data_IF_596499028514
#
_entry.id   IF_596499028514
#
_cell.length_a   1.000
_cell.length_b   1.000
_cell.length_c   1.000
_cell.angle_alpha   90.00
_cell.angle_beta   90.00
_cell.angle_gamma   90.00
#
_symmetry.space_group_name_H-M   'P 1'
#
loop_
_entity.id
_entity.type
_entity.pdbx_description
1 polymer ?
#
# COMPACT_ATOMS: atom_id res chain seq x y z
N UNK A 1 -28.13 -7.43 1.23
CA UNK A 1 -26.51 -8.12 0.90
C UNK A 1 -25.34 -7.45 1.72
N UNK A 2 -24.73 -8.44 2.22
CA UNK A 2 -23.80 -7.89 3.14
C UNK A 2 -22.64 -6.58 2.59
N UNK A 3 -23.21 -5.09 2.96
CA UNK A 3 -21.79 -4.29 2.44
C UNK A 3 -20.72 -4.97 2.10
N UNK A 4 -20.16 -4.71 1.14
CA UNK A 4 -18.97 -5.23 0.76
C UNK A 4 -18.26 -3.66 1.25
N UNK A 5 -17.66 -3.78 2.09
CA UNK A 5 -16.58 -2.73 2.90
C UNK A 5 -15.52 -2.83 2.45
N UNK A 6 -14.58 -1.95 2.38
CA UNK A 6 -13.04 -1.86 2.73
C UNK A 6 -12.45 -1.81 3.99
N UNK A 7 -11.61 -2.93 4.48
CA UNK A 7 -10.94 -3.10 5.39
C UNK A 7 -9.82 -2.52 5.85
N UNK A 8 -9.47 -1.26 6.42
CA UNK A 8 -8.91 -0.13 6.82
C UNK A 8 -8.71 -0.67 8.78
N UNK A 9 -7.59 -1.16 8.54
CA UNK A 9 -7.13 -1.64 10.73
C UNK A 9 -6.95 -0.35 10.59
N UNK A 10 -7.49 0.29 11.48
CA UNK A 10 -6.76 1.47 12.31
C UNK A 10 -5.58 0.94 13.76
N UNK A 11 -6.54 0.29 14.39
CA UNK A 11 -5.80 -0.64 15.76
C UNK A 11 -4.75 -1.27 16.07
N UNK A 12 -4.23 -1.99 14.37
CA UNK A 12 -3.46 -3.08 15.00
C UNK A 12 -1.76 -2.17 13.94
N UNK A 13 -1.06 -2.34 15.24
CA UNK A 13 -0.15 -1.68 14.45
C UNK A 13 1.27 -2.51 13.71
N UNK A 14 0.71 -4.02 13.15
CA UNK A 14 1.14 -5.05 11.82
C UNK A 14 0.94 -3.93 10.64
N UNK A 15 1.90 -3.22 10.25
CA UNK A 15 2.27 -2.95 8.64
C UNK A 15 1.73 -3.73 8.29
N UNK A 16 2.15 -5.30 8.00
CA UNK A 16 1.52 -6.13 6.65
C UNK A 16 0.42 -6.95 6.71
N UNK A 17 0.27 -7.18 8.15
CA UNK A 17 -1.34 -7.65 8.28
C UNK A 17 -2.79 -6.26 7.80
N UNK A 18 -1.92 -5.40 8.33
CA UNK A 18 -2.72 -4.10 7.55
C UNK A 18 -2.76 -4.09 5.94
N UNK A 19 -1.84 -3.92 4.61
CA UNK A 19 -1.81 -4.39 3.88
C UNK A 19 -2.35 -5.47 3.55
N UNK A 20 -2.21 -7.27 3.86
CA UNK A 20 -3.11 -8.18 3.47
C UNK A 20 -4.35 -8.27 4.18
N UNK A 21 -4.82 -7.18 4.43
CA UNK A 21 -6.53 -6.98 4.95
C UNK A 21 -6.89 -5.99 3.83
N UNK A 22 -6.29 -4.96 3.54
CA UNK A 22 -6.49 -4.00 2.57
C UNK A 22 -6.89 -4.70 1.47
N UNK A 23 -5.84 -5.29 1.26
CA UNK A 23 -5.49 -6.08 -0.61
C UNK A 23 -6.87 -6.79 -0.89
N UNK A 24 -6.95 -7.83 0.19
CA UNK A 24 -8.13 -8.90 0.60
C UNK A 24 -9.64 -8.09 0.26
N UNK A 25 -10.02 -7.11 0.77
CA UNK A 25 -10.80 -6.05 0.53
C UNK A 25 -10.96 -5.68 -0.91
N UNK A 26 -10.22 -5.38 -1.42
CA UNK A 26 -9.70 -4.35 -2.91
C UNK A 26 -10.32 -5.56 -3.90
N UNK A 27 -9.75 -6.60 -3.47
CA UNK A 27 -10.18 -7.88 -4.66
C UNK A 27 -11.69 -8.09 -4.96
N UNK A 28 -12.19 -8.03 -3.83
CA UNK A 28 -13.33 -8.26 -3.75
C UNK A 28 -14.71 -7.17 -3.81
N UNK A 29 -13.91 -5.58 -4.62
CA UNK A 29 -14.58 -4.43 -5.23
C UNK A 29 -14.55 -4.27 -6.46
N UNK A 30 -15.17 -3.54 -6.90
CA UNK A 30 -14.98 -2.84 -8.24
C UNK A 30 -13.64 -1.77 -8.10
N UNK A 31 -12.54 -1.31 -8.77
CA UNK A 31 -11.43 -0.94 -8.43
C UNK A 31 -12.27 0.52 -8.23
N UNK A 32 -13.19 1.33 -8.88
CA UNK A 32 -13.57 2.84 -8.24
C UNK A 32 -14.39 2.35 -7.01
N UNK A 33 -14.84 1.42 -6.82
CA UNK A 33 -15.60 1.90 -5.43
C UNK A 33 -14.48 1.46 -4.48
N UNK A 34 -13.64 0.90 -4.33
CA UNK A 34 -12.45 0.57 -3.86
C UNK A 34 -11.51 2.02 -3.32
N UNK A 35 -11.29 2.44 -4.21
CA UNK A 35 -10.74 3.62 -4.43
C UNK A 35 -11.55 5.24 -3.77
N UNK A 36 -12.73 4.83 -4.23
CA UNK A 36 -13.65 5.84 -3.34
C UNK A 36 -14.27 5.56 -1.92
N UNK A 37 -13.97 3.96 -1.68
CA UNK A 37 -13.90 3.82 0.03
C UNK A 37 -12.77 4.28 0.83
N UNK A 38 -11.54 4.32 0.31
CA UNK A 38 -10.57 4.77 0.44
C UNK A 38 -10.40 6.14 1.10
N UNK A 39 -10.88 7.13 -0.19
CA UNK A 39 -10.85 8.32 0.13
C UNK A 39 -11.92 9.34 1.12
N UNK A 40 -13.15 8.43 0.95
CA UNK A 40 -14.34 8.71 2.04
C UNK A 40 -14.05 7.98 3.35
N UNK A 41 -13.10 7.16 3.97
CA UNK A 41 -13.04 6.91 5.31
C UNK A 41 -12.06 7.86 5.44
N UNK A 42 -11.52 9.05 5.11
CA UNK A 42 -10.36 9.81 5.67
C UNK A 42 -9.06 9.59 6.47
N UNK A 43 -9.15 8.27 6.16
CA UNK A 43 -7.92 7.03 7.06
C UNK A 43 -6.61 7.68 6.36
N UNK A 44 -6.30 8.36 5.58
CA UNK A 44 -5.20 8.91 4.94
C UNK A 44 -4.88 10.02 5.72
N UNK A 45 -5.62 10.73 5.77
CA UNK A 45 -5.59 12.16 6.67
C UNK A 45 -5.31 11.63 8.21
N UNK A 46 -5.79 11.14 8.78
CA UNK A 46 -6.14 10.03 10.18
C UNK A 46 -4.31 9.50 10.65
N UNK A 47 -3.95 8.93 9.21
CA UNK A 47 -3.16 7.96 9.50
C UNK A 47 -1.82 9.05 9.95
N UNK A 48 -1.78 10.23 8.99
CA UNK A 48 -0.84 10.88 8.38
C UNK A 48 -0.62 11.99 9.65
N UNK A 49 -1.84 12.46 10.52
CA UNK A 49 -2.00 13.05 11.52
C UNK A 49 -1.06 12.56 12.74
N UNK A 50 -2.03 11.17 13.15
CA UNK A 50 -1.36 10.18 13.84
C UNK A 50 0.07 9.76 13.87
N UNK A 51 0.57 10.35 12.93
CA UNK A 51 2.16 9.77 12.75
C UNK A 51 2.51 8.86 12.07
N UNK A 52 1.25 7.97 11.57
CA UNK A 52 1.54 6.21 10.84
C UNK A 52 1.80 6.80 9.90
N UNK A 53 2.80 7.19 9.27
CA UNK A 53 2.65 7.81 7.90
C UNK A 53 2.98 6.74 6.92
N UNK A 54 3.79 5.31 7.24
CA UNK A 54 3.40 4.04 6.67
C UNK A 54 2.54 4.10 6.04
N UNK A 55 1.40 3.67 6.41
CA UNK A 55 0.27 3.40 6.40
C UNK A 55 -0.91 4.67 5.43
N UNK A 56 -0.46 5.35 5.96
CA UNK A 56 -0.85 7.04 5.04
C UNK A 56 -0.59 7.06 3.74
N UNK A 57 0.73 6.36 3.95
CA UNK A 57 1.35 6.80 2.28
C UNK A 57 1.41 5.21 1.32
N UNK A 58 0.67 4.08 2.21
CA UNK A 58 0.49 3.19 1.39
C UNK A 58 -1.12 3.21 1.04
N UNK A 59 -1.88 4.27 1.54
CA UNK A 59 -3.24 4.38 1.52
C UNK A 59 -3.05 5.03 -0.18
N UNK A 60 -2.22 5.75 -0.02
CA UNK A 60 -1.70 7.31 -0.84
C UNK A 60 -1.48 6.25 -2.40
N UNK A 61 -0.28 5.78 -2.00
CA UNK A 61 -0.27 4.81 -2.88
C UNK A 61 -1.18 3.70 -3.64
N UNK A 62 -2.09 3.24 -3.05
CA UNK A 62 -2.83 2.43 -3.29
C UNK A 62 -3.85 2.99 -4.48
N UNK A 63 -4.73 3.94 -3.85
CA UNK A 63 -5.46 5.19 -4.70
C UNK A 63 -5.01 5.33 -5.75
N UNK A 64 -3.57 5.76 -6.27
CA UNK A 64 -2.87 6.34 -6.96
C UNK A 64 -2.59 4.92 -8.28
N UNK A 65 -2.06 4.24 -7.60
CA UNK A 65 -1.75 2.53 -8.34
C UNK A 65 -3.47 2.43 -8.86
N UNK A 66 -4.24 2.08 -8.18
CA UNK A 66 -5.51 1.96 -8.75
C UNK A 66 -6.42 3.08 -9.90
N UNK A 67 -5.70 3.91 -9.64
CA UNK A 67 -6.56 5.29 -10.65
C UNK A 67 -5.77 4.93 -11.83
N UNK A 68 -4.12 4.41 -11.77
CA UNK A 68 -3.53 4.59 -12.87
C UNK A 68 -3.10 3.48 -13.57
N UNK A 69 -3.94 1.94 -13.11
CA UNK A 69 -4.09 1.01 -13.81
C UNK A 69 -5.46 0.54 -14.43
N UNK A 70 -6.30 1.38 -13.96
CA UNK A 70 -7.78 1.41 -14.72
C UNK A 70 -8.53 2.93 -15.20
N UNK A 71 -7.62 3.80 -15.05
CA UNK A 71 -7.84 5.08 -15.58
C UNK A 71 -9.12 5.81 -14.88
N UNK A 72 -9.32 5.76 -13.81
CA UNK A 72 -9.80 6.79 -12.97
C UNK A 72 -9.74 7.93 -12.94
N UNK A 73 -8.89 8.42 -12.75
CA UNK A 73 -8.38 10.23 -12.67
C UNK A 73 -8.86 10.88 -11.00
N UNK A 74 -8.31 9.65 -10.09
CA UNK A 74 -8.29 9.89 -8.88
C UNK A 74 -7.01 9.92 -8.13
N UNK A 75 -6.15 10.43 -8.65
CA UNK A 75 -4.95 10.65 -8.18
C UNK A 75 -4.57 11.69 -6.81
N UNK A 76 -3.90 11.22 -5.85
CA UNK A 76 -3.93 12.06 -4.88
C UNK A 76 -2.41 12.57 -4.85
N UNK A 77 -2.17 13.75 -4.70
CA UNK A 77 -0.94 14.52 -5.46
C UNK A 77 -0.93 15.64 -3.64
N UNK A 78 -2.06 15.49 -2.40
CA UNK A 78 -1.06 16.23 -1.55
C UNK A 78 -0.09 15.67 -0.86
N UNK A 79 0.78 14.54 -1.02
CA UNK A 79 1.73 13.95 -0.18
C UNK A 79 2.51 13.78 -1.17
N UNK A 80 2.55 14.32 -2.09
CA UNK A 80 3.72 14.03 -2.82
C UNK A 80 4.94 14.55 -2.88
N UNK A 81 5.64 15.65 -2.17
CA UNK A 81 6.41 15.80 -1.13
C UNK A 81 7.36 14.88 0.14
N UNK A 82 6.40 14.13 0.55
CA UNK A 82 6.95 13.32 1.53
C UNK A 82 6.98 12.05 1.03
N UNK A 83 8.02 11.19 1.54
CA UNK A 83 8.38 9.52 1.46
C UNK A 83 9.35 9.10 3.02
N UNK A 84 9.14 7.88 3.23
CA UNK A 84 9.80 7.77 4.39
C UNK A 84 10.94 7.22 4.09
N UNK A 85 11.98 8.08 5.23
CA UNK A 85 13.34 7.73 5.12
C UNK A 85 14.13 7.11 4.71
N UNK A 86 13.84 4.96 4.82
CA UNK A 86 13.85 4.17 4.68
C UNK A 86 13.08 3.34 3.58
N UNK A 87 13.72 2.44 2.93
CA UNK A 87 12.87 1.56 1.79
C UNK A 87 11.72 0.90 3.00
N UNK A 88 10.73 0.44 3.29
CA UNK A 88 10.29 -0.33 3.46
C UNK A 88 9.63 -1.83 2.95
N UNK A 89 10.67 -3.01 3.12
CA UNK A 89 10.42 -4.12 1.99
C UNK A 89 8.99 -5.17 2.92
N UNK A 90 8.21 -5.82 1.79
CA UNK A 90 7.91 -7.00 2.28
C UNK A 90 8.55 -7.82 3.54
N UNK A 91 7.85 -8.37 4.41
CA UNK A 91 8.71 -8.78 5.46
C UNK A 91 9.15 -10.23 5.61
N UNK A 92 8.48 -11.14 4.09
CA UNK A 92 9.39 -12.09 3.28
C UNK A 92 10.14 -11.76 3.04
N UNK A 93 10.74 -10.41 2.22
CA UNK A 93 12.34 -10.28 1.41
C UNK A 93 13.09 -9.95 3.04
N UNK A 94 12.76 -9.54 3.48
CA UNK A 94 13.43 -8.83 4.56
C UNK A 94 14.23 -10.58 5.04
N UNK A 95 13.54 -11.19 5.68
CA UNK A 95 13.31 -12.56 6.38
C UNK A 95 14.59 -13.05 5.46
N UNK A 96 14.01 -13.46 3.97
CA UNK A 96 14.93 -14.34 3.79
C UNK A 96 16.02 -13.08 3.05
N UNK A 97 16.38 -11.81 3.40
CA UNK A 97 17.58 -11.91 2.91
C UNK A 97 18.24 -11.81 4.46
N UNK A 98 18.01 -11.49 5.31
CA UNK A 98 18.76 -11.87 5.91
C UNK A 98 19.63 -13.65 6.53
N UNK A 99 18.47 -14.77 6.17
CA UNK A 99 18.34 -15.91 6.23
C UNK A 99 19.59 -16.23 5.67
N UNK A 100 20.02 -15.62 4.04
CA UNK A 100 20.72 -15.74 3.27
C UNK A 100 22.10 -15.16 3.32
N UNK A 101 21.74 -13.51 3.97
CA UNK A 101 22.92 -12.79 3.80
C UNK A 101 23.15 -12.31 2.26
N UNK A 102 22.04 -11.93 1.31
CA UNK A 102 21.74 -12.21 -0.06
C UNK A 102 21.08 -11.18 -0.10
N UNK A 103 21.82 -9.59 -0.12
CA UNK A 103 20.77 -8.12 -0.45
C UNK A 103 20.33 -8.54 -2.42
N UNK A 104 20.89 -9.39 -3.10
CA UNK A 104 20.17 -9.76 -4.55
C UNK A 104 18.47 -9.53 -4.32
N UNK A 105 17.88 -10.44 -3.22
CA UNK A 105 16.54 -10.49 -3.08
C UNK A 105 15.81 -9.02 -2.90
N UNK A 106 16.47 -8.27 -2.11
CA UNK A 106 15.81 -7.09 -1.98
C UNK A 106 16.04 -6.20 -3.74
N UNK A 107 17.20 -6.40 -3.96
CA UNK A 107 17.44 -5.30 -5.10
C UNK A 107 16.58 -6.35 -6.30
N UNK A 108 16.25 -7.46 -6.76
CA UNK A 108 15.02 -8.26 -7.01
C UNK A 108 13.55 -7.49 -6.81
N UNK A 109 13.39 -7.37 -5.48
CA UNK A 109 12.19 -6.97 -5.04
C UNK A 109 11.80 -5.33 -5.29
N UNK A 110 12.53 -4.67 -5.33
CA UNK A 110 12.58 -3.17 -6.27
C UNK A 110 12.50 -3.20 -7.13
N UNK A 111 13.30 -3.83 -8.24
CA UNK A 111 12.68 -3.95 -9.45
C UNK A 111 11.50 -3.50 -10.10
N UNK A 112 10.93 -4.83 -9.82
CA UNK A 112 9.72 -5.66 -9.33
C UNK A 112 8.63 -4.66 -8.92
N UNK A 113 9.15 -3.51 -8.06
CA UNK A 113 8.38 -2.89 -7.00
C UNK A 113 7.48 -1.79 -7.65
N UNK A 114 6.07 -1.19 -7.56
CA UNK A 114 5.01 -0.32 -8.55
C UNK A 114 5.41 1.06 -8.10
N UNK A 115 5.56 1.96 -8.90
CA UNK A 115 6.22 3.05 -8.81
C UNK A 115 5.18 3.80 -7.91
N UNK A 116 4.31 3.70 -7.62
CA UNK A 116 2.81 4.24 -6.99
C UNK A 116 3.34 4.12 -5.42
N UNK A 117 4.27 2.97 -5.30
CA UNK A 117 4.48 2.35 -3.65
C UNK A 117 6.18 3.23 -3.89
N UNK A 118 6.90 2.76 -4.66
CA UNK A 118 8.05 3.66 -4.74
C UNK A 118 8.40 4.95 -4.16
N UNK A 119 7.28 5.64 -4.87
CA UNK A 119 7.18 7.16 -4.51
C UNK A 119 7.55 7.66 -3.02
N UNK A 120 6.83 6.61 -2.06
CA UNK A 120 7.03 6.81 -0.61
C UNK A 120 8.01 5.84 0.08
N UNK A 121 9.00 5.25 -0.96
CA UNK A 121 9.82 4.28 -0.33
C UNK A 121 9.29 3.45 0.46
N UNK A 122 8.22 2.70 -0.27
CA UNK A 122 7.67 1.23 0.36
C UNK A 122 7.70 0.65 -1.43
N UNK A 123 8.54 -0.81 -1.13
CA UNK A 123 9.02 -1.76 -1.91
C UNK A 123 7.19 -2.72 -1.73
N UNK A 124 6.68 -2.85 -2.67
CA UNK A 124 5.48 -3.07 -2.98
C UNK A 124 5.14 -3.81 -4.49
N UNK A 125 4.98 -4.73 -4.80
CA UNK A 125 4.74 -5.44 -6.12
C UNK A 125 3.53 -5.31 -6.46
N UNK A 126 2.57 -6.06 -7.67
CA UNK A 126 1.83 -6.17 -7.94
C UNK A 126 0.57 -6.42 -7.26
N UNK A 127 -0.91 -6.07 -6.98
CA UNK A 127 -1.49 -6.01 -5.56
C UNK A 127 -2.37 -7.06 -6.05
N UNK A 128 -2.58 -7.51 -7.28
CA UNK A 128 -3.52 -8.61 -7.73
C UNK A 128 -2.74 -9.51 -7.28
N UNK A 129 -1.73 -9.99 -7.83
CA UNK A 129 -1.02 -11.60 -7.78
C UNK A 129 -0.56 -11.78 -6.34
N UNK A 130 -0.75 -11.29 -5.34
CA UNK A 130 -0.66 -11.76 -4.48
C UNK A 130 -1.42 -13.02 -4.00
N UNK A 131 -0.72 -14.52 -4.16
CA UNK A 131 -0.98 -15.77 -3.80
C UNK A 131 -0.73 -16.05 -2.17
#
# INVERSE_FOLDING_TARGET
>A
MPVKKIIINTENDDFELFKSNLCQSIKMLDPKEAVEEIINSHKIEKFFNEKKYCKSFYLVAMVNYLSNKYGLNMNIHTYDKYKLKDIVYPRGVEMMSRLLKNNEIKEKALKNAEKEFLKFNICEGEIENVY
#
